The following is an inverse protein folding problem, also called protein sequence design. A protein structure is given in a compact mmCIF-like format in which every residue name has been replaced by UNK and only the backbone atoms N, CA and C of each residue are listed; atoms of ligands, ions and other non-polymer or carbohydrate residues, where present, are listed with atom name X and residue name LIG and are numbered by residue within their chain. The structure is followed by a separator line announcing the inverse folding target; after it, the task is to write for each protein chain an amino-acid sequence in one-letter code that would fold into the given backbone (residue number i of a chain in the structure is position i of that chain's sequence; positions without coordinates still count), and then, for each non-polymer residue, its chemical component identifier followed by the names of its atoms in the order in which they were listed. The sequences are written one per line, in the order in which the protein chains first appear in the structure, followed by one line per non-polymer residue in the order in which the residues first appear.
data_IF_283762646506
#
_entry.id   IF_283762646506
#
_cell.length_a   1.000
_cell.length_b   1.000
_cell.length_c   1.000
_cell.angle_alpha   90.00
_cell.angle_beta   90.00
_cell.angle_gamma   90.00
#
_symmetry.space_group_name_H-M   'P 1'
#
loop_
_entity.id
_entity.type
_entity.pdbx_description
1 polymer ?
#
# COMPACT_ATOMS: atom_id res chain seq x y z
N UNK A 1 -19.62 -47.43 10.24
CA UNK A 1 -21.08 -46.70 10.53
C UNK A 1 -20.96 -45.33 10.41
N UNK A 2 -21.43 -44.56 9.23
CA UNK A 2 -21.41 -43.01 8.90
C UNK A 2 -21.77 -42.11 9.85
N UNK A 3 -21.79 -41.51 10.95
CA UNK A 3 -22.02 -40.93 11.68
C UNK A 3 -23.14 -39.63 11.33
N UNK A 4 -24.15 -39.78 12.25
CA UNK A 4 -25.81 -38.71 11.53
C UNK A 4 -25.48 -37.21 12.43
N UNK A 5 -26.40 -36.67 11.48
CA UNK A 5 -26.32 -35.40 12.90
C UNK A 5 -27.51 -34.96 13.83
N UNK A 6 -27.73 -36.81 14.61
CA UNK A 6 -28.58 -36.78 15.50
C UNK A 6 -27.82 -37.13 16.44
N UNK A 7 -26.40 -37.78 15.78
CA UNK A 7 -25.51 -38.24 17.07
C UNK A 7 -24.14 -36.91 17.46
N UNK A 8 -24.44 -35.93 16.36
CA UNK A 8 -24.04 -34.61 16.83
C UNK A 8 -24.52 -33.72 17.93
N UNK A 9 -25.98 -33.68 18.08
CA UNK A 9 -27.03 -33.26 18.40
C UNK A 9 -26.79 -33.86 19.83
N UNK A 10 -26.78 -35.25 19.86
CA UNK A 10 -26.52 -35.97 21.28
C UNK A 10 -25.36 -35.83 21.93
N UNK A 11 -24.33 -35.57 21.41
CA UNK A 11 -23.22 -35.56 22.10
C UNK A 11 -23.22 -33.98 22.62
N UNK A 12 -23.59 -32.72 22.13
CA UNK A 12 -24.15 -31.37 21.95
C UNK A 12 -24.82 -31.11 23.05
N UNK A 13 -26.05 -32.18 23.13
CA UNK A 13 -26.90 -31.80 23.69
C UNK A 13 -27.99 -30.43 23.69
N UNK A 14 -27.49 -30.53 21.96
CA UNK A 14 -28.40 -29.40 21.26
C UNK A 14 -29.51 -30.28 20.06
N UNK A 15 -30.47 -29.52 19.87
CA UNK A 15 -31.87 -30.12 19.01
C UNK A 15 -31.13 -30.22 17.57
N UNK A 16 -31.42 -30.72 16.52
CA UNK A 16 -30.68 -31.50 15.70
C UNK A 16 -30.94 -29.97 14.63
N UNK A 17 -31.87 -29.47 14.55
CA UNK A 17 -32.35 -28.59 14.13
C UNK A 17 -31.56 -27.12 13.91
N UNK A 18 -30.88 -27.23 15.40
CA UNK A 18 -29.91 -25.97 15.74
C UNK A 18 -28.66 -26.57 15.16
N UNK A 19 -28.18 -27.83 15.66
CA UNK A 19 -27.19 -28.79 14.57
C UNK A 19 -27.02 -28.15 13.26
N UNK A 20 -27.74 -28.67 12.68
CA UNK A 20 -28.09 -28.54 11.46
C UNK A 20 -28.04 -27.31 10.42
N UNK A 21 -28.62 -26.16 11.71
CA UNK A 21 -28.28 -24.73 10.82
C UNK A 21 -26.93 -24.18 11.20
N UNK A 22 -26.40 -24.86 12.20
CA UNK A 22 -25.04 -24.13 12.28
C UNK A 22 -23.87 -25.19 11.27
N UNK A 23 -24.19 -26.29 10.87
CA UNK A 23 -23.22 -27.37 9.89
C UNK A 23 -23.49 -26.03 8.60
N UNK A 24 -24.67 -25.91 8.21
CA UNK A 24 -24.96 -25.19 7.13
C UNK A 24 -24.54 -23.59 6.56
N UNK A 25 -24.45 -23.07 8.17
CA UNK A 25 -23.85 -21.70 8.02
C UNK A 25 -22.53 -21.49 7.96
N UNK A 26 -22.20 -20.55 6.89
CA UNK A 26 -20.58 -20.51 6.86
C UNK A 26 -20.20 -19.24 7.20
N UNK A 27 -20.06 -18.74 8.75
CA UNK A 27 -19.63 -18.04 9.35
C UNK A 27 -18.31 -17.95 9.75
N UNK A 28 -18.32 -16.35 9.43
CA UNK A 28 -16.35 -15.99 9.93
C UNK A 28 -16.09 -15.99 11.72
N UNK A 29 -17.16 -16.09 12.69
CA UNK A 29 -17.53 -15.87 13.74
C UNK A 29 -18.20 -16.50 14.64
N UNK A 30 -18.16 -17.78 14.94
CA UNK A 30 -19.24 -18.63 15.69
C UNK A 30 -19.40 -18.50 17.12
N UNK A 31 -20.74 -19.20 17.33
CA UNK A 31 -20.85 -18.60 18.80
C UNK A 31 -20.55 -19.69 19.87
N UNK A 32 -20.91 -19.68 20.63
CA UNK A 32 -19.97 -20.73 22.20
C UNK A 32 -20.89 -22.14 21.79
N UNK A 33 -22.10 -21.96 21.09
CA UNK A 33 -23.07 -23.16 20.90
C UNK A 33 -22.36 -23.74 19.51
N UNK A 34 -22.11 -22.89 18.38
CA UNK A 34 -21.54 -23.55 17.16
C UNK A 34 -20.30 -24.18 17.45
N UNK A 35 -19.16 -23.44 18.18
CA UNK A 35 -17.57 -23.96 18.67
C UNK A 35 -18.34 -25.70 19.05
N UNK A 36 -19.22 -25.73 20.02
CA UNK A 36 -19.66 -27.18 20.25
C UNK A 36 -19.70 -27.89 19.50
N UNK A 37 -20.88 -27.79 18.75
CA UNK A 37 -20.99 -28.43 17.82
C UNK A 37 -20.09 -28.89 16.68
N UNK A 38 -19.37 -27.85 15.82
CA UNK A 38 -18.27 -27.89 15.47
C UNK A 38 -17.01 -29.25 15.86
N UNK A 39 -16.67 -29.28 17.66
CA UNK A 39 -16.07 -29.69 18.16
C UNK A 39 -16.40 -31.11 17.78
N UNK A 40 -17.89 -31.37 18.63
CA UNK A 40 -18.34 -32.68 18.47
C UNK A 40 -18.54 -33.35 16.85
N UNK A 41 -19.13 -32.66 16.05
CA UNK A 41 -18.85 -33.24 14.64
C UNK A 41 -17.30 -33.43 14.05
N UNK A 42 -16.08 -32.88 14.60
CA UNK A 42 -14.83 -33.41 14.19
C UNK A 42 -14.63 -34.54 15.14
N UNK A 43 -14.88 -34.87 16.41
CA UNK A 43 -14.73 -35.43 17.22
C UNK A 43 -15.35 -37.23 16.86
N UNK A 44 -16.79 -36.98 16.09
CA UNK A 44 -17.75 -38.46 15.76
C UNK A 44 -17.20 -38.51 14.14
N UNK A 45 -16.24 -37.82 13.39
CA UNK A 45 -16.10 -37.63 11.94
C UNK A 45 -17.65 -37.78 11.27
N UNK A 46 -17.99 -36.74 11.48
CA UNK A 46 -19.27 -36.04 10.58
C UNK A 46 -18.99 -35.94 9.67
N UNK A 47 -19.29 -36.77 8.70
CA UNK A 47 -18.82 -36.36 6.90
C UNK A 47 -18.79 -35.44 5.88
N UNK A 48 -19.89 -34.47 6.75
CA UNK A 48 -20.12 -33.24 5.98
C UNK A 48 -19.05 -31.74 6.55
N UNK A 49 -18.24 -32.42 7.73
CA UNK A 49 -17.00 -31.36 8.21
C UNK A 49 -16.13 -31.19 7.15
N UNK A 50 -15.81 -32.09 6.13
CA UNK A 50 -14.52 -31.92 4.94
C UNK A 50 -14.74 -30.67 4.35
N UNK A 51 -16.00 -29.63 4.19
CA UNK A 51 -16.09 -28.74 4.10
C UNK A 51 -15.61 -27.35 4.94
N UNK A 52 -15.11 -28.05 6.47
CA UNK A 52 -14.76 -26.53 6.94
C UNK A 52 -13.13 -26.70 6.90
N UNK A 53 -12.86 -26.12 6.09
CA UNK A 53 -11.28 -25.64 6.12
C UNK A 53 -10.65 -25.85 7.54
N UNK A 54 -9.85 -26.51 7.76
CA UNK A 54 -8.50 -26.45 9.24
C UNK A 54 -8.51 -24.93 9.43
N UNK A 55 -8.97 -24.43 10.48
CA UNK A 55 -8.84 -23.24 11.36
C UNK A 55 -8.77 -22.09 10.30
N UNK A 56 -10.38 -21.10 9.57
CA UNK A 56 -10.26 -20.18 8.49
C UNK A 56 -8.91 -19.90 8.67
N UNK A 57 -7.94 -19.86 7.81
CA UNK A 57 -6.66 -19.54 6.96
C UNK A 57 -7.27 -18.26 7.32
N UNK A 58 -6.37 -17.52 7.89
CA UNK A 58 -6.87 -15.56 7.43
C UNK A 58 -6.40 -15.62 5.89
N UNK A 59 -7.61 -14.76 5.27
CA UNK A 59 -7.02 -14.23 3.57
C UNK A 59 -7.11 -12.72 3.93
N UNK A 60 -6.09 -11.89 3.87
CA UNK A 60 -5.79 -10.90 3.62
C UNK A 60 -5.93 -9.80 2.02
N UNK A 61 -6.82 -8.92 1.93
CA UNK A 61 -6.91 -8.51 0.50
C UNK A 61 -6.17 -7.41 0.39
N UNK A 62 -4.80 -7.59 -0.24
CA UNK A 62 -4.17 -6.07 -0.45
C UNK A 62 -5.26 -5.50 -1.77
N UNK A 63 -5.32 -4.63 -1.82
CA UNK A 63 -6.32 -3.88 -2.99
C UNK A 63 -5.97 -2.25 -2.76
N UNK A 64 -5.46 -2.58 -4.34
CA UNK A 64 -4.35 -1.64 -5.25
C UNK A 64 -4.56 -1.24 -6.67
N UNK A 65 -4.22 -0.03 -6.99
CA UNK A 65 -4.61 -0.13 -8.52
C UNK A 65 -2.89 0.20 -8.84
N UNK A 66 -2.59 -1.35 -9.68
CA UNK A 66 -1.13 -1.54 -9.79
C UNK A 66 -0.54 -0.75 -11.28
N UNK A 67 0.34 -0.01 -11.18
CA UNK A 67 1.04 0.52 -11.79
C UNK A 67 2.75 -0.18 -11.48
N UNK A 68 3.24 0.32 -13.13
CA UNK A 68 4.67 -0.21 -13.71
C UNK A 68 5.66 0.92 -12.29
N UNK A 69 6.69 0.15 -11.76
CA UNK A 69 7.66 0.29 -10.71
C UNK A 69 8.27 -0.62 -9.62
N UNK A 70 8.97 -0.57 -9.16
CA UNK A 70 10.01 -1.61 -7.98
C UNK A 70 9.10 -1.52 -7.05
N UNK A 71 8.32 -0.49 -6.61
CA UNK A 71 7.74 -0.15 -5.21
C UNK A 71 6.85 -0.78 -5.43
N UNK A 72 5.89 -1.16 -6.37
CA UNK A 72 4.84 -2.66 -6.16
C UNK A 72 5.21 -3.87 -5.88
N UNK A 73 6.77 -4.28 -6.53
CA UNK A 73 7.28 -5.46 -6.36
C UNK A 73 7.38 -5.85 -5.06
N UNK A 74 7.94 -4.51 -4.39
CA UNK A 74 8.49 -4.68 -3.13
C UNK A 74 7.45 -4.60 -2.20
N UNK A 75 6.33 -3.78 -2.13
CA UNK A 75 5.35 -4.26 -1.53
C UNK A 75 4.40 -5.76 -1.62
N UNK A 76 4.47 -6.08 -2.50
CA UNK A 76 3.98 -7.15 -2.35
C UNK A 76 4.68 -8.38 -2.09
N UNK A 77 6.02 -8.34 -2.23
CA UNK A 77 7.08 -9.36 -1.59
C UNK A 77 7.07 -8.85 0.16
N UNK A 78 6.90 -7.93 0.67
CA UNK A 78 6.49 -7.62 1.87
C UNK A 78 4.91 -8.52 1.97
N UNK A 79 4.33 -8.01 2.17
CA UNK A 79 3.07 -8.94 1.98
C UNK A 79 3.30 -10.42 2.02
N UNK A 80 4.03 -11.00 0.78
CA UNK A 80 3.83 -12.25 1.05
C UNK A 80 4.88 -13.37 1.34
N UNK A 81 6.28 -12.24 2.40
CA UNK A 81 7.07 -12.56 2.87
C UNK A 81 6.09 -12.61 4.66
N UNK A 82 5.21 -11.66 4.65
CA UNK A 82 4.57 -11.48 5.88
C UNK A 82 3.93 -12.75 6.42
N UNK A 83 3.05 -12.99 5.29
CA UNK A 83 2.10 -13.89 4.87
C UNK A 83 2.98 -15.46 5.29
N UNK A 84 3.94 -15.90 5.20
CA UNK A 84 4.49 -17.10 5.87
C UNK A 84 4.62 -16.92 7.24
N UNK A 85 5.16 -16.16 7.43
CA UNK A 85 5.15 -15.88 9.32
C UNK A 85 3.74 -15.92 9.81
N UNK A 86 2.88 -15.53 9.34
CA UNK A 86 1.59 -15.14 9.92
C UNK A 86 0.89 -16.51 9.49
N UNK A 87 0.87 -17.19 8.72
CA UNK A 87 0.30 -18.48 8.10
C UNK A 87 -1.03 -17.87 7.46
N UNK A 88 -0.93 -17.07 7.00
CA UNK A 88 -1.95 -16.31 6.28
C UNK A 88 -2.05 -16.61 4.55
N UNK A 89 -3.18 -16.51 4.28
CA UNK A 89 -3.07 -15.96 2.73
C UNK A 89 -3.07 -14.88 2.39
N UNK A 90 -2.44 -14.13 1.10
CA UNK A 90 -2.74 -13.05 0.73
C UNK A 90 -3.09 -12.76 -0.88
N UNK A 91 -4.40 -12.16 -1.19
CA UNK A 91 -5.07 -11.63 -2.32
C UNK A 91 -4.51 -10.62 -2.79
N UNK A 92 -4.13 -10.11 -3.96
CA UNK A 92 -3.90 -8.73 -4.69
C UNK A 92 -5.39 -9.00 -5.61
N UNK A 93 -5.97 -7.45 -4.83
CA UNK A 93 -7.09 -7.55 -5.60
C UNK A 93 -6.74 -5.94 -6.75
N UNK A 94 -6.58 -6.32 -7.96
CA UNK A 94 -6.27 -4.59 -8.69
C UNK A 94 -7.78 -4.33 -8.76
N UNK A 95 -8.42 -2.85 -8.47
CA UNK A 95 -9.19 -1.69 -8.46
C UNK A 95 -8.83 -1.27 -9.60
N UNK A 96 -9.71 -1.65 -10.48
CA UNK A 96 -9.55 -1.52 -12.49
C UNK A 96 -10.37 0.20 -12.12
N UNK A 97 -9.71 1.06 -13.00
CA UNK A 97 -10.37 2.43 -12.99
C UNK A 97 -11.47 2.81 -13.35
N UNK A 98 -12.26 1.65 -14.09
CA UNK A 98 -13.93 1.27 -14.64
C UNK A 98 -14.74 0.76 -13.31
N UNK A 99 -14.19 1.15 -12.29
CA UNK A 99 -15.29 0.21 -11.25
C UNK A 99 -16.33 1.86 -11.10
N UNK A 100 -17.25 1.63 -11.73
CA UNK A 100 -18.12 2.80 -11.19
C UNK A 100 -18.46 3.64 -9.71
N UNK A 101 -18.19 2.40 -9.07
CA UNK A 101 -18.07 2.65 -7.44
C UNK A 101 -17.29 2.17 -6.66
N UNK A 102 -16.02 2.09 -6.55
CA UNK A 102 -14.50 1.84 -6.15
C UNK A 102 -14.60 2.25 -4.73
N UNK A 103 -15.87 2.63 -4.04
CA UNK A 103 -16.03 2.24 -2.55
C UNK A 103 -16.79 1.08 -2.37
N UNK A 104 -17.79 1.42 -3.25
CA UNK A 104 -18.86 -0.15 -2.86
C UNK A 104 -18.00 -1.26 -3.08
N UNK A 105 -17.26 -1.63 -3.90
CA UNK A 105 -16.34 -2.33 -4.51
C UNK A 105 -15.72 -3.36 -3.35
N UNK A 106 -15.02 -1.85 -2.52
CA UNK A 106 -13.78 -2.63 -1.14
C UNK A 106 -14.82 -3.07 -0.28
N UNK A 107 -15.99 -2.04 0.17
CA UNK A 107 -17.34 -2.50 1.38
C UNK A 107 -17.67 -4.26 0.88
N UNK A 108 -18.02 -4.60 -0.75
CA UNK A 108 -17.88 -6.17 -0.65
C UNK A 108 -17.04 -6.67 -0.57
N UNK A 109 -15.99 -6.52 -0.68
CA UNK A 109 -14.72 -7.43 -0.68
C UNK A 109 -14.60 -7.82 0.90
N UNK A 110 -15.26 -7.04 1.93
CA UNK A 110 -14.86 -6.92 3.51
C UNK A 110 -15.85 -8.33 3.69
N UNK A 111 -16.74 -8.51 2.57
CA UNK A 111 -17.45 -10.31 2.91
C UNK A 111 -16.79 -11.21 2.66
N UNK A 112 -15.63 -11.14 1.72
CA UNK A 112 -14.83 -12.26 1.21
C UNK A 112 -13.57 -12.69 1.94
N UNK A 113 -13.18 -11.56 2.35
CA UNK A 113 -11.49 -11.47 3.09
C UNK A 113 -11.81 -11.68 4.59
N UNK A 114 -10.72 -11.55 5.22
CA UNK A 114 -10.80 -11.79 7.01
C UNK A 114 -10.29 -10.08 7.23
N UNK A 115 -9.41 -9.47 6.70
CA UNK A 115 -8.95 -7.71 6.60
C UNK A 115 -8.54 -7.34 5.29
N UNK A 116 -8.60 -6.34 4.74
CA UNK A 116 -8.56 -5.42 3.94
C UNK A 116 -6.95 -4.84 4.24
N UNK A 117 -6.43 -4.36 3.52
CA UNK A 117 -5.08 -3.45 3.20
C UNK A 117 -5.69 -2.61 2.16
N UNK A 118 -5.71 -0.95 2.11
CA UNK A 118 -5.75 -0.66 1.19
C UNK A 118 -4.44 0.32 0.62
N UNK A 119 -4.32 0.25 -0.54
CA UNK A 119 -3.05 1.28 -1.12
C UNK A 119 -3.74 1.70 -2.54
N UNK A 120 -4.28 2.91 -2.03
CA UNK A 120 -5.18 3.64 -3.28
C UNK A 120 -4.95 4.81 -3.16
N UNK A 121 -3.88 5.72 -3.50
CA UNK A 121 -3.68 7.22 -3.42
C UNK A 121 -5.07 8.11 -3.98
N UNK A 122 -5.25 7.74 -4.53
CA UNK A 122 -6.87 8.71 -5.41
C UNK A 122 -8.16 8.63 -4.51
N UNK A 123 -7.93 7.77 -3.27
CA UNK A 123 -8.97 7.55 -2.50
C UNK A 123 -8.88 9.05 -1.38
N UNK A 124 -10.37 9.61 -1.65
CA UNK A 124 -10.43 11.30 -0.69
C UNK A 124 -10.94 10.33 0.62
N UNK A 125 -10.48 11.69 1.83
CA UNK A 125 -11.61 11.68 3.27
C UNK A 125 -13.13 11.37 2.95
N UNK A 126 -13.76 11.78 2.15
CA UNK A 126 -15.43 11.44 2.09
C UNK A 126 -15.35 9.65 1.76
N UNK A 127 -14.25 9.32 0.70
CA UNK A 127 -14.52 8.18 0.52
C UNK A 127 -14.22 6.71 2.00
N UNK A 128 -12.78 7.31 2.68
CA UNK A 128 -12.55 6.63 3.64
C UNK A 128 -13.58 6.21 4.86
N UNK A 129 -14.89 7.95 5.03
CA UNK A 129 -15.77 7.68 5.91
C UNK A 129 -16.80 6.89 5.57
N UNK A 130 -17.03 7.02 3.92
CA UNK A 130 -17.99 5.91 3.01
C UNK A 130 -17.86 4.34 3.31
N UNK A 131 -16.39 4.25 3.49
CA UNK A 131 -15.23 2.64 3.53
C UNK A 131 -16.15 2.32 4.92
N UNK A 132 -15.10 3.17 6.08
CA UNK A 132 -15.47 3.05 7.32
C UNK A 132 -17.10 2.98 7.66
N UNK A 133 -17.99 3.59 7.38
CA UNK A 133 -19.30 3.42 7.75
C UNK A 133 -19.83 2.31 6.95
N UNK A 134 -19.57 1.66 5.70
CA UNK A 134 -19.83 0.18 4.98
C UNK A 134 -19.46 -0.92 5.97
N UNK A 135 -18.25 -1.01 5.86
CA UNK A 135 -17.93 -1.77 7.13
C UNK A 135 -17.66 -1.87 8.12
N UNK A 136 -18.02 -1.16 9.41
CA UNK A 136 -18.40 -0.93 10.73
C UNK A 136 -17.19 -0.97 11.33
N UNK A 137 -16.78 -1.90 12.36
CA UNK A 137 -15.89 -2.71 13.18
C UNK A 137 -15.04 -3.81 12.65
N UNK A 138 -15.29 -3.80 10.93
CA UNK A 138 -14.34 -4.61 10.24
C UNK A 138 -12.95 -4.88 10.17
N UNK A 139 -11.80 -5.32 10.23
CA UNK A 139 -10.64 -5.06 9.94
C UNK A 139 -10.05 -4.23 8.50
N UNK A 140 -9.43 -3.04 8.51
CA UNK A 140 -8.97 -2.41 7.44
C UNK A 140 -7.88 -1.21 7.82
N UNK A 141 -7.41 -1.31 6.83
CA UNK A 141 -5.69 -0.16 6.96
C UNK A 141 -5.98 0.39 5.48
N UNK A 142 -5.50 1.44 5.98
CA UNK A 142 -4.48 1.95 4.30
C UNK A 142 -2.98 2.04 4.60
N UNK A 143 -2.80 2.20 3.55
CA UNK A 143 -1.13 2.24 3.41
C UNK A 143 -1.18 3.81 2.99
N UNK A 144 -2.15 4.34 2.31
CA UNK A 144 -2.25 5.53 2.13
C UNK A 144 -2.12 7.02 3.31
N UNK A 145 -0.64 8.07 2.98
CA UNK A 145 -1.07 8.61 4.46
C UNK A 145 -2.22 9.75 4.35
N UNK A 146 -3.52 9.89 5.79
CA UNK A 146 -3.85 10.81 5.62
C UNK A 146 -3.94 11.96 6.78
N UNK A 147 -4.78 13.02 6.17
CA UNK A 147 -4.61 13.78 7.69
C UNK A 147 -6.24 13.41 8.41
N UNK A 148 -5.92 13.30 9.49
CA UNK A 148 -7.34 12.66 10.52
C UNK A 148 -8.08 11.58 10.15
N UNK A 149 -6.87 10.48 10.16
CA UNK A 149 -7.71 9.07 9.30
C UNK A 149 -9.06 9.02 10.00
N UNK A 150 -10.11 8.28 9.27
CA UNK A 150 -11.02 7.74 9.71
C UNK A 150 -11.01 5.58 10.15
N UNK A 151 -9.93 5.17 9.25
CA UNK A 151 -9.26 4.33 9.47
C UNK A 151 -7.75 3.69 9.94
N UNK A 152 -7.32 2.91 10.45
CA UNK A 152 -6.20 2.35 11.20
C UNK A 152 -5.25 2.97 9.59
N UNK A 153 -4.19 3.44 9.56
CA UNK A 153 -3.24 3.87 8.81
C UNK A 153 -1.96 3.86 9.18
N UNK A 154 -1.17 3.10 8.07
CA UNK A 154 0.62 2.57 7.92
C UNK A 154 1.04 3.75 6.75
N UNK A 155 1.96 4.02 7.41
CA UNK A 155 2.44 5.20 6.71
C UNK A 155 3.78 5.29 6.28
N UNK A 156 5.09 5.56 5.31
CA UNK A 156 6.54 5.70 5.02
C UNK A 156 6.18 7.31 6.03
N UNK A 157 7.32 7.47 6.30
CA UNK A 157 7.86 8.87 6.86
C UNK A 157 8.16 9.22 5.58
N UNK A 158 7.45 10.34 4.56
CA UNK A 158 8.17 10.33 3.35
C UNK A 158 8.71 12.58 3.88
N UNK A 159 7.95 12.88 4.72
CA UNK A 159 9.12 14.08 4.77
C UNK A 159 10.03 14.10 5.34
N UNK A 160 10.44 13.05 6.33
CA UNK A 160 11.83 13.15 6.92
C UNK A 160 12.59 12.27 5.42
N UNK A 161 12.28 11.32 5.14
CA UNK A 161 13.22 11.13 3.72
C UNK A 161 13.37 11.86 2.96
N UNK A 162 12.25 13.00 2.54
CA UNK A 162 12.62 14.31 1.88
C UNK A 162 13.85 15.30 2.55
N UNK A 163 14.00 15.50 3.29
CA UNK A 163 14.66 16.12 4.63
C UNK A 163 16.00 15.66 4.63
N UNK A 164 16.30 14.06 4.76
CA UNK A 164 17.28 13.57 4.69
C UNK A 164 18.58 13.90 3.04
N UNK A 165 17.35 13.31 2.23
CA UNK A 165 18.18 13.85 0.61
C UNK A 165 18.52 15.08 0.70
N UNK A 166 18.45 15.77 1.39
CA UNK A 166 19.18 17.59 1.35
C UNK A 166 19.91 17.80 2.08
N UNK A 167 19.75 17.37 3.32
CA UNK A 167 20.63 16.99 4.51
C UNK A 167 21.99 16.37 3.93
N UNK A 168 21.90 15.18 2.89
CA UNK A 168 22.84 14.42 2.51
C UNK A 168 23.75 15.23 1.57
N UNK A 169 23.25 15.92 0.63
CA UNK A 169 23.37 17.02 -0.28
C UNK A 169 24.75 17.87 0.03
N UNK A 170 24.06 18.27 1.31
CA UNK A 170 24.78 19.43 1.78
C UNK A 170 26.00 18.78 2.39
N UNK A 171 25.65 17.64 2.86
CA UNK A 171 26.96 17.24 3.57
C UNK A 171 27.92 16.59 2.59
N UNK A 172 27.46 16.58 1.38
CA UNK A 172 28.18 16.07 -0.26
C UNK A 172 28.77 17.67 -0.41
N UNK A 173 28.80 18.77 0.53
CA UNK A 173 29.07 20.39 -0.15
C UNK A 173 28.25 20.68 -1.55
N UNK A 174 27.20 20.36 -1.45
CA UNK A 174 26.41 21.17 -2.52
C UNK A 174 25.38 22.13 -1.68
N UNK A 175 25.52 22.96 -2.46
CA UNK A 175 25.10 24.16 -2.03
C UNK A 175 23.90 24.68 -3.19
N UNK A 176 23.83 24.32 -4.29
CA UNK A 176 22.37 24.17 -5.14
C UNK A 176 21.86 23.29 -5.58
N UNK A 177 20.81 23.43 -5.24
CA UNK A 177 19.68 21.83 -5.15
C UNK A 177 18.60 22.24 -6.28
N UNK A 178 17.88 21.12 -6.86
CA UNK A 178 17.11 20.97 -7.60
C UNK A 178 16.14 19.48 -7.12
N UNK A 179 14.82 20.28 -7.99
CA UNK A 179 13.88 19.04 -7.32
C UNK A 179 13.00 18.45 -8.83
N UNK A 180 13.03 17.20 -8.78
CA UNK A 180 11.70 16.84 -9.93
C UNK A 180 10.43 16.10 -9.09
N UNK A 181 9.51 17.10 -8.60
CA UNK A 181 8.39 16.72 -7.91
C UNK A 181 7.75 15.25 -8.69
N UNK A 182 6.83 15.20 -7.48
CA UNK A 182 5.81 13.69 -7.88
C UNK A 182 4.65 14.96 -8.04
N UNK A 183 3.22 14.15 -8.80
CA UNK A 183 2.04 14.47 -8.61
C UNK A 183 2.21 15.56 -7.47
N UNK A 184 1.21 16.92 -7.65
CA UNK A 184 0.44 17.43 -6.73
C UNK A 184 -0.12 16.85 -5.35
N UNK A 185 -1.39 16.24 -5.62
CA UNK A 185 -2.57 15.59 -5.52
C UNK A 185 -1.77 14.21 -4.77
N UNK A 186 -0.48 13.47 -5.13
CA UNK A 186 -0.23 12.45 -4.14
C UNK A 186 0.61 13.32 -2.80
N UNK A 187 -0.27 12.45 -1.51
CA UNK A 187 0.59 13.01 -0.44
C UNK A 187 1.70 12.88 -0.60
N UNK A 188 2.25 11.40 -0.76
CA UNK A 188 3.82 10.92 -0.37
C UNK A 188 4.51 11.90 -1.43
N UNK A 189 4.26 12.51 -2.32
CA UNK A 189 4.95 13.53 -3.30
C UNK A 189 4.92 14.76 -2.44
N UNK A 190 4.07 14.86 -2.11
CA UNK A 190 4.03 16.25 -1.08
C UNK A 190 4.82 16.80 -0.33
N UNK A 191 5.07 15.34 0.80
CA UNK A 191 5.44 15.35 1.71
C UNK A 191 7.09 15.16 1.68
N UNK A 192 7.62 14.34 0.59
CA UNK A 192 9.02 14.29 0.22
C UNK A 192 9.62 15.81 0.10
N UNK A 193 8.43 16.30 -1.18
CA UNK A 193 9.41 17.37 -1.41
C UNK A 193 9.33 18.94 -0.39
N UNK A 194 8.14 18.74 0.38
CA UNK A 194 7.87 19.85 1.61
C UNK A 194 9.57 19.59 2.70
N UNK A 195 9.81 18.14 2.74
CA UNK A 195 11.08 17.93 3.42
C UNK A 195 12.41 18.22 3.31
N UNK A 196 12.51 18.36 1.59
CA UNK A 196 13.75 18.63 0.95
C UNK A 196 13.75 20.10 0.90
N UNK A 197 12.70 20.57 0.91
CA UNK A 197 12.44 22.25 0.50
C UNK A 197 12.87 22.95 1.70
N UNK A 198 12.12 22.19 3.35
CA UNK A 198 12.25 23.07 4.46
C UNK A 198 13.76 22.44 4.61
N UNK A 199 14.58 21.75 4.61
CA UNK A 199 15.53 21.93 5.10
C UNK A 199 16.99 22.60 4.36
N UNK A 200 16.48 23.32 2.86
CA UNK A 200 17.39 24.15 2.32
C UNK A 200 16.92 25.78 3.00
N UNK A 201 15.85 25.67 3.39
CA UNK A 201 15.24 27.16 3.88
C UNK A 201 15.49 26.91 5.45
N UNK A 202 16.12 26.32 6.22
CA UNK A 202 16.49 26.41 7.20
C UNK A 202 17.71 27.02 7.39
N UNK A 203 18.72 27.19 6.26
CA UNK A 203 20.13 27.26 5.85
C UNK A 203 20.47 28.58 5.26
N UNK A 204 21.23 29.30 5.40
CA UNK A 204 21.16 30.78 4.43
C UNK A 204 21.99 30.56 3.00
N UNK A 205 23.04 29.21 2.87
CA UNK A 205 23.90 29.24 2.00
C UNK A 205 23.24 28.46 0.97
N UNK A 206 22.03 27.56 1.10
CA UNK A 206 21.65 27.01 0.65
C UNK A 206 20.73 27.34 -0.27
N UNK A 207 20.46 26.98 -1.74
CA UNK A 207 19.53 27.46 -2.63
C UNK A 207 18.75 26.36 -3.50
N UNK A 208 17.64 26.49 -3.17
CA UNK A 208 16.28 25.66 -4.61
C UNK A 208 16.61 26.32 -5.62
N UNK A 209 17.59 26.05 -6.71
CA UNK A 209 17.68 27.10 -7.90
C UNK A 209 16.97 25.99 -9.10
N UNK A 210 16.15 25.23 -8.99
CA UNK A 210 15.37 24.75 -10.07
C UNK A 210 14.66 23.94 -9.52
N UNK A 211 13.73 23.71 -10.11
CA UNK A 211 11.95 22.83 -10.12
C UNK A 211 11.04 22.79 -11.15
N UNK A 212 10.89 21.39 -11.09
CA UNK A 212 10.37 20.89 -12.41
C UNK A 212 9.58 19.96 -11.42
N UNK A 213 8.10 19.82 -12.06
CA UNK A 213 6.62 19.34 -11.63
C UNK A 213 6.61 18.00 -12.49
N UNK A 214 6.65 16.95 -12.13
CA UNK A 214 6.98 15.28 -12.81
C UNK A 214 5.39 14.81 -12.12
N UNK A 215 5.21 13.51 -12.56
CA UNK A 215 4.56 12.42 -12.56
C UNK A 215 5.02 11.15 -11.91
N UNK A 216 6.03 11.15 -11.63
CA UNK A 216 6.51 9.96 -11.16
C UNK A 216 7.09 8.91 -12.39
N UNK A 217 6.57 9.33 -13.46
CA UNK A 217 7.17 8.85 -14.92
C UNK A 217 8.31 8.77 -15.11
N UNK A 218 9.01 7.57 -15.96
CA UNK A 218 9.98 7.81 -16.74
C UNK A 218 10.58 9.11 -17.76
N UNK A 219 9.06 9.25 -18.61
CA UNK A 219 8.67 9.79 -19.07
C UNK A 219 8.98 11.30 -18.83
N UNK A 220 8.59 11.87 -17.18
CA UNK A 220 8.50 13.36 -17.10
C UNK A 220 9.93 13.23 -16.40
N UNK A 221 10.87 12.08 -15.90
CA UNK A 221 12.28 12.64 -16.02
C UNK A 221 12.97 13.11 -17.02
N UNK A 222 12.42 11.91 -18.15
CA UNK A 222 13.43 12.36 -19.68
C UNK A 222 12.56 14.21 -19.52
N UNK A 223 11.61 14.82 -19.54
CA UNK A 223 10.99 16.09 -19.60
C UNK A 223 12.15 17.01 -18.92
N UNK A 224 11.83 16.17 -17.61
CA UNK A 224 12.39 17.33 -16.77
C UNK A 224 14.34 17.77 -16.96
N UNK A 225 14.92 16.41 -17.41
CA UNK A 225 16.25 16.98 -18.51
C UNK A 225 16.06 18.17 -19.24
N UNK A 226 15.57 17.70 -20.02
CA UNK A 226 15.38 18.38 -21.69
C UNK A 226 14.85 20.40 -20.87
N UNK A 227 14.47 20.14 -19.78
CA UNK A 227 14.21 21.93 -19.15
C UNK A 227 15.68 22.32 -18.60
N UNK A 228 15.75 21.47 -17.19
CA UNK A 228 17.21 21.60 -16.82
C UNK A 228 18.30 21.78 -17.43
N UNK A 229 18.87 20.99 -18.49
CA UNK A 229 19.39 21.48 -19.78
C UNK A 229 19.52 22.89 -20.36
N UNK A 230 18.06 23.39 -20.38
CA UNK A 230 18.03 24.74 -21.25
C UNK A 230 18.28 25.90 -20.36
N UNK A 231 18.50 25.54 -18.73
CA UNK A 231 18.72 26.41 -18.04
C UNK A 231 19.90 26.75 -17.44
N UNK A 232 21.08 26.14 -18.22
CA UNK A 232 22.39 25.73 -18.09
C UNK A 232 22.84 25.91 -16.75
N UNK A 233 22.19 25.26 -15.55
CA UNK A 233 22.82 25.12 -14.74
C UNK A 233 24.18 24.39 -14.56
N UNK A 234 24.87 24.36 -13.15
CA UNK A 234 26.24 23.61 -13.16
C UNK A 234 26.21 23.44 -11.54
N UNK A 235 26.71 22.12 -11.00
CA UNK A 235 26.92 22.02 -10.08
C UNK A 235 25.64 21.64 -8.86
N UNK A 236 25.14 21.47 -9.36
CA UNK A 236 23.22 20.61 -8.97
C UNK A 236 23.21 19.66 -8.31
N UNK A 237 23.03 19.93 -7.25
CA UNK A 237 22.09 18.44 -6.50
C UNK A 237 21.11 17.71 -6.70
N UNK A 238 20.76 17.31 -7.58
CA UNK A 238 19.16 16.80 -7.99
C UNK A 238 18.57 15.93 -7.21
N UNK A 239 17.24 16.05 -6.63
CA UNK A 239 16.18 15.11 -5.69
C UNK A 239 15.06 14.68 -6.94
N UNK A 240 15.06 13.34 -6.94
CA UNK A 240 13.74 13.04 -7.93
C UNK A 240 12.89 12.06 -6.81
N UNK A 241 11.93 12.86 -7.12
CA UNK A 241 10.99 11.83 -5.90
C UNK A 241 10.39 10.73 -5.98
N UNK A 242 10.89 9.99 -7.24
CA UNK A 242 10.84 8.50 -7.15
C UNK A 242 12.16 8.44 -7.93
N UNK A 243 13.04 6.93 -7.59
CA UNK A 243 14.14 6.20 -8.86
C UNK A 243 12.89 6.51 -10.16
N UNK A 244 12.28 6.15 -10.39
CA UNK A 244 11.60 5.72 -11.51
C UNK A 244 11.77 7.35 -12.82
N UNK A 245 11.34 8.30 -12.05
CA UNK A 245 11.93 9.54 -12.38
C UNK A 245 13.40 9.82 -13.01
N UNK A 246 14.24 9.35 -11.73
CA UNK A 246 15.59 9.56 -12.00
C UNK A 246 16.16 8.96 -13.09
N UNK A 247 15.35 7.74 -13.49
CA UNK A 247 16.13 6.77 -14.16
C UNK A 247 15.81 7.61 -15.60
N UNK A 248 14.76 8.26 -15.69
CA UNK A 248 14.24 8.72 -17.32
C UNK A 248 15.14 10.00 -17.04
N UNK A 249 15.47 10.62 -16.52
CA UNK A 249 16.45 11.55 -16.47
C UNK A 249 17.58 11.72 -16.57
N UNK A 250 18.28 10.48 -16.03
CA UNK A 250 19.65 10.04 -16.11
C UNK A 250 19.91 9.66 -17.71
N UNK A 251 18.49 8.61 -18.07
CA UNK A 251 19.35 8.28 -19.33
C UNK A 251 19.15 9.50 -20.71
N UNK A 252 18.05 10.40 -20.46
CA UNK A 252 18.24 11.84 -21.49
C UNK A 252 19.37 12.77 -21.28
N UNK A 253 19.99 12.71 -20.12
CA UNK A 253 21.22 13.32 -19.67
C UNK A 253 22.46 12.57 -20.13
N UNK A 254 22.67 11.09 -20.52
CA UNK A 254 23.47 10.33 -20.96
C UNK A 254 23.34 10.03 -22.39
N UNK A 255 22.32 10.20 -23.17
CA UNK A 255 22.06 10.71 -24.09
C UNK A 255 22.57 11.54 -24.60
N UNK A 256 22.25 12.86 -23.76
CA UNK A 256 22.64 13.90 -24.52
C UNK A 256 24.21 14.93 -24.12
N UNK A 257 25.12 13.45 -23.98
CA UNK A 257 26.27 13.33 -23.55
C UNK A 257 26.85 13.91 -22.44
N UNK A 258 25.83 14.31 -21.39
CA UNK A 258 26.48 14.35 -19.97
C UNK A 258 26.60 13.43 -19.04
N UNK A 259 27.55 13.82 -18.13
CA UNK A 259 28.13 12.67 -16.92
C UNK A 259 28.09 12.93 -15.89
N UNK A 260 27.60 11.93 -15.12
CA UNK A 260 26.95 11.96 -13.80
C UNK A 260 28.09 11.30 -12.91
N UNK A 261 28.89 11.35 -11.95
CA UNK A 261 28.17 12.79 -11.37
C UNK A 261 28.89 14.43 -11.27
N UNK A 262 29.64 14.03 -12.96
CA UNK A 262 30.64 15.13 -12.73
C UNK A 262 30.23 16.45 -12.85
N UNK A 263 28.55 16.20 -13.83
CA UNK A 263 28.30 17.66 -14.26
C UNK A 263 26.94 17.63 -13.44
N UNK A 264 26.40 16.85 -12.62
CA UNK A 264 25.57 17.00 -11.74
C UNK A 264 25.53 15.66 -11.01
N UNK A 265 24.87 15.68 -9.78
CA UNK A 265 24.59 14.40 -8.74
C UNK A 265 22.68 14.39 -8.82
N UNK A 266 22.09 13.05 -8.81
CA UNK A 266 20.81 12.95 -8.43
C UNK A 266 20.78 11.74 -7.24
N UNK A 267 19.49 11.99 -6.63
CA UNK A 267 19.49 11.08 -5.87
C UNK A 267 17.94 10.90 -6.25
N UNK A 268 17.52 9.85 -5.91
CA UNK A 268 15.88 8.97 -5.55
C UNK A 268 15.16 8.69 -4.74
N UNK A 269 14.02 8.04 -4.40
CA UNK A 269 13.30 7.76 -3.49
C UNK A 269 12.50 6.15 -3.93
N UNK A 270 12.51 5.56 -2.89
CA UNK A 270 11.70 4.00 -3.11
C UNK A 270 12.77 3.08 -2.54
N UNK A 271 14.25 3.16 -3.15
CA UNK A 271 14.99 2.05 -2.83
C UNK A 271 16.32 2.09 -1.76
#
# INVERSE_FOLDING_TARGET
MRTTLKQVADDTGLSIATVSRALRRNRRRYSSNEEKIYASARKLGYPFIGNLKEEDQLTIALVTEVHQGEFYSSLFNGFYNSSKITESDVVFVNLAKHSDDPVQHIINLSKKYSGICLFLPNLIKADYKRIRSGVGKYPIISLTPMKNPTIDTVSFDSYSGGYMIAKHFEEQKYNHFGIISGPNDAVDAVFRKNGFIDHINEKKDLELVWQFDGDFSSDSGRRAFIDFKNQKLKNVAIFGSNDHTCFGFMKAAIESGFKIPRDFIIAGYDH
#
